data_IF_273550716622
#
_entry.id   IF_273550716622
#
_cell.length_a   1.000
_cell.length_b   1.000
_cell.length_c   1.000
_cell.angle_alpha   90.00
_cell.angle_beta   90.00
_cell.angle_gamma   90.00
#
_symmetry.space_group_name_H-M   'P 1'
#
loop_
_entity.id
_entity.type
_entity.pdbx_description
1 polymer ?
#
# COMPACT_ATOMS: atom_id res chain seq x y z
N UNK A 1 34.02 -16.74 9.01
CA UNK A 1 33.01 -16.67 8.22
C UNK A 1 31.77 -16.45 8.79
N UNK A 2 31.20 -14.55 7.95
CA UNK A 2 29.89 -13.93 8.46
C UNK A 2 29.30 -14.10 7.06
N UNK A 3 28.39 -14.48 6.51
CA UNK A 3 27.54 -14.76 5.29
C UNK A 3 26.01 -15.42 5.68
N UNK A 4 25.25 -14.41 6.07
CA UNK A 4 24.58 -14.36 6.95
C UNK A 4 23.06 -13.38 6.57
N UNK A 5 23.00 -12.02 5.72
CA UNK A 5 22.03 -11.29 5.75
C UNK A 5 21.51 -11.30 4.25
N UNK A 6 21.57 -12.05 3.16
CA UNK A 6 21.73 -11.53 2.06
C UNK A 6 20.14 -12.45 1.86
N UNK A 7 19.81 -13.97 2.73
CA UNK A 7 18.39 -14.61 2.28
C UNK A 7 17.25 -14.23 2.47
N UNK A 8 17.14 -13.17 4.00
CA UNK A 8 16.10 -13.69 4.92
C UNK A 8 15.15 -11.66 3.78
N UNK A 9 15.89 -10.84 3.11
CA UNK A 9 15.29 -10.16 2.01
C UNK A 9 14.23 -10.59 1.26
N UNK A 10 15.30 -11.39 0.10
CA UNK A 10 14.82 -11.82 -0.97
C UNK A 10 13.80 -12.31 -0.91
N UNK A 11 13.31 -13.25 0.24
CA UNK A 11 11.73 -14.19 0.45
C UNK A 11 10.77 -13.28 0.95
N UNK A 12 11.35 -12.27 1.55
CA UNK A 12 10.02 -11.12 2.31
C UNK A 12 9.67 -10.37 1.04
N UNK A 13 10.89 -9.87 0.17
CA UNK A 13 10.46 -9.11 -1.04
C UNK A 13 9.17 -9.96 -1.37
N UNK A 14 9.71 -11.31 -2.51
CA UNK A 14 8.92 -12.01 -3.44
C UNK A 14 7.70 -12.36 -2.33
N UNK A 15 7.54 -12.86 -1.12
CA UNK A 15 6.40 -13.44 -0.94
C UNK A 15 5.10 -11.73 -0.58
N UNK A 16 5.77 -10.37 -0.30
CA UNK A 16 5.15 -9.21 0.18
C UNK A 16 5.24 -9.09 -1.66
N UNK A 17 5.53 -8.80 -2.50
CA UNK A 17 5.12 -8.85 -4.20
C UNK A 17 4.06 -9.52 -4.32
N UNK A 18 3.81 -10.94 -4.18
CA UNK A 18 2.47 -11.80 -4.29
C UNK A 18 2.03 -11.53 -3.09
N UNK A 19 0.91 -10.80 -2.20
CA UNK A 19 0.33 -10.90 -1.51
C UNK A 19 -0.72 -9.41 -1.36
N UNK A 20 0.76 -8.24 -2.15
CA UNK A 20 0.25 -6.91 -2.35
C UNK A 20 -0.11 -7.26 -3.82
N UNK A 21 0.40 -7.87 -4.97
CA UNK A 21 -0.13 -7.79 -5.96
C UNK A 21 -1.78 -8.45 -6.02
N UNK A 22 -2.04 -9.92 -5.48
CA UNK A 22 -3.62 -9.93 -4.95
C UNK A 22 -4.32 -9.30 -4.54
N UNK A 23 -3.51 -8.05 -3.46
CA UNK A 23 -4.21 -7.08 -2.71
C UNK A 23 -4.61 -5.60 -4.01
N UNK A 24 -3.78 -5.61 -5.00
CA UNK A 24 -3.91 -4.23 -6.01
C UNK A 24 -4.72 -5.55 -7.24
N UNK A 25 -4.77 -6.42 -7.24
CA UNK A 25 -6.08 -7.14 -7.91
C UNK A 25 -7.48 -7.32 -7.46
N UNK A 26 -7.77 -7.37 -6.33
CA UNK A 26 -8.73 -6.66 -5.24
C UNK A 26 -9.57 -5.81 -5.37
N UNK A 27 -8.36 -4.59 -5.42
CA UNK A 27 -8.61 -3.03 -6.02
C UNK A 27 -9.13 -2.65 -7.33
N UNK A 28 -8.59 -3.68 -7.93
CA UNK A 28 -8.95 -2.94 -9.31
C UNK A 28 -10.29 -3.60 -9.79
N UNK A 29 -11.01 -4.80 -8.94
CA UNK A 29 -11.56 -5.75 -9.56
C UNK A 29 -12.97 -5.19 -8.56
N UNK A 30 -12.88 -4.04 -7.73
CA UNK A 30 -13.69 -4.08 -6.62
C UNK A 30 -14.39 -4.55 -5.50
N UNK A 31 -13.15 -5.48 -5.60
CA UNK A 31 -13.71 -6.72 -4.82
C UNK A 31 -13.72 -6.82 -3.12
N UNK A 32 -14.37 -6.24 -2.63
CA UNK A 32 -15.00 -5.87 -0.85
C UNK A 32 -13.88 -6.92 -0.31
N UNK A 33 -14.43 -8.33 -0.54
CA UNK A 33 -13.81 -8.96 0.28
C UNK A 33 -12.27 -9.45 0.23
N UNK A 34 -12.36 -9.48 -0.81
CA UNK A 34 -10.84 -9.32 -0.98
C UNK A 34 -9.77 -8.15 -0.42
N UNK A 35 -9.90 -7.23 -0.71
CA UNK A 35 -9.62 -6.21 0.23
C UNK A 35 -9.85 -5.85 1.18
N UNK A 36 -10.29 -6.17 2.29
CA UNK A 36 -10.61 -6.17 3.30
C UNK A 36 -9.59 -7.20 4.14
N UNK A 37 -9.57 -8.36 3.24
CA UNK A 37 -8.34 -9.26 3.37
C UNK A 37 -7.31 -9.00 3.57
N UNK A 38 -6.64 -8.20 2.44
CA UNK A 38 -5.15 -7.66 2.50
C UNK A 38 -5.28 -6.21 3.16
N UNK A 39 -6.21 -6.02 4.17
CA UNK A 39 -5.93 -5.12 4.88
C UNK A 39 -5.86 -5.13 6.68
N UNK A 40 -4.74 -4.63 7.72
CA UNK A 40 -4.50 -4.67 8.83
C UNK A 40 -5.51 -3.29 9.13
N UNK A 41 -6.92 -3.43 9.09
CA UNK A 41 -7.66 -2.40 9.32
C UNK A 41 -7.62 -1.33 10.52
N UNK A 42 -7.75 -2.04 11.65
CA UNK A 42 -6.76 -1.52 13.32
C UNK A 42 -6.02 -0.85 12.75
N UNK A 43 -4.63 -0.91 12.32
CA UNK A 43 -3.38 0.17 11.98
C UNK A 43 -3.64 1.18 10.69
N UNK A 44 -4.17 0.74 9.77
CA UNK A 44 -5.01 1.25 8.55
C UNK A 44 -5.74 2.83 9.47
N UNK A 45 -6.80 2.68 10.09
CA UNK A 45 -7.76 3.13 11.07
C UNK A 45 -6.90 4.37 12.00
N UNK A 46 -5.66 3.80 12.65
CA UNK A 46 -4.91 4.93 13.60
C UNK A 46 -3.88 5.30 12.46
N UNK A 47 -3.70 5.44 11.73
CA UNK A 47 -2.29 6.02 10.76
C UNK A 47 -3.11 7.00 9.76
N UNK A 48 -4.76 6.55 9.79
CA UNK A 48 -5.42 7.66 8.97
C UNK A 48 -5.90 8.88 10.60
N UNK A 49 -6.45 8.02 11.24
CA UNK A 49 -6.48 9.24 12.63
C UNK A 49 -5.41 10.61 13.10
N UNK A 50 -3.92 9.82 12.91
CA UNK A 50 -2.44 10.29 13.12
C UNK A 50 -2.47 11.35 12.04
N UNK A 51 -2.96 10.81 10.95
CA UNK A 51 -2.87 11.70 9.61
C UNK A 51 -3.72 13.28 9.95
N UNK A 52 -4.82 13.06 10.38
CA UNK A 52 -5.74 14.02 10.17
C UNK A 52 -5.75 14.50 11.57
N UNK A 53 -5.55 14.41 12.80
CA UNK A 53 -5.11 15.22 13.92
C UNK A 53 -4.11 16.16 13.61
N UNK A 54 -3.00 15.02 13.11
CA UNK A 54 -1.71 16.11 12.58
C UNK A 54 -1.92 17.53 11.22
N UNK A 55 -2.86 17.34 10.78
CA UNK A 55 -3.35 18.13 9.39
C UNK A 55 -4.49 18.94 9.88
N UNK A 56 -5.01 18.72 11.08
CA UNK A 56 -5.90 19.71 11.66
C UNK A 56 -5.35 20.60 12.63
N UNK A 57 -3.92 20.38 13.42
CA UNK A 57 -3.38 21.08 13.84
C UNK A 57 -2.24 21.93 13.19
N UNK A 58 -1.96 21.50 11.92
CA UNK A 58 -1.60 22.48 10.77
C UNK A 58 -1.90 23.19 10.78
N UNK A 59 -3.45 23.09 10.44
CA UNK A 59 -4.36 24.12 9.96
C UNK A 59 -4.61 24.81 10.88
N UNK A 60 -4.33 24.83 12.48
CA UNK A 60 -5.23 25.68 12.88
C UNK A 60 -6.34 25.18 13.55
N UNK A 61 -6.94 24.05 13.39
CA UNK A 61 -8.06 23.54 13.67
C UNK A 61 -8.26 22.74 14.53
N UNK A 62 -8.57 22.46 15.65
CA UNK A 62 -9.01 22.07 16.42
C UNK A 62 -9.97 20.49 16.02
N UNK A 63 -9.71 19.75 15.52
CA UNK A 63 -10.75 18.69 15.07
C UNK A 63 -11.46 17.73 15.89
N UNK A 64 -11.21 17.79 16.85
CA UNK A 64 -11.40 16.76 18.25
C UNK A 64 -11.33 15.73 17.44
N UNK A 65 -11.94 14.19 17.87
CA UNK A 65 -11.37 13.39 18.09
C UNK A 65 -11.78 12.61 16.41
N UNK A 66 -11.37 12.42 15.19
CA UNK A 66 -12.05 11.65 14.44
C UNK A 66 -12.67 10.84 14.07
N UNK A 67 -14.32 10.88 13.52
CA UNK A 67 -15.36 9.65 13.60
C UNK A 67 -14.92 8.64 13.38
N UNK A 68 -14.81 7.60 13.76
CA UNK A 68 -14.27 6.03 13.30
C UNK A 68 -15.09 5.69 11.92
N UNK A 69 -16.25 6.01 12.30
CA UNK A 69 -17.29 5.72 11.11
C UNK A 69 -16.81 6.73 9.87
N UNK A 70 -16.66 8.08 10.02
CA UNK A 70 -15.76 8.61 8.81
C UNK A 70 -14.50 7.94 8.21
N UNK A 71 -13.71 7.55 9.03
CA UNK A 71 -12.51 7.21 8.63
C UNK A 71 -12.72 5.78 8.28
N UNK A 72 -13.56 4.45 8.41
CA UNK A 72 -14.12 3.39 7.90
C UNK A 72 -14.47 3.76 6.65
N UNK A 73 -15.00 4.74 6.24
CA UNK A 73 -15.62 4.69 5.11
C UNK A 73 -14.51 5.30 3.83
N UNK A 74 -13.58 5.89 4.23
CA UNK A 74 -12.36 6.24 3.31
C UNK A 74 -11.20 5.17 3.24
N UNK A 75 -11.61 4.12 3.81
CA UNK A 75 -10.93 2.83 3.80
C UNK A 75 -12.23 1.50 2.46
N UNK A 76 -11.66 2.22 1.17
CA UNK A 76 -12.47 1.29 0.49
C UNK A 76 -12.11 1.16 -0.97
N UNK A 77 -12.01 0.24 -1.61
CA UNK A 77 -11.17 -0.13 -3.36
C UNK A 77 -11.34 1.40 -3.84
N UNK A 78 -12.67 1.62 -4.38
CA UNK A 78 -13.02 2.92 -4.93
C UNK A 78 -11.40 3.69 -4.80
N UNK A 79 -11.33 4.19 -3.27
CA UNK A 79 -10.63 5.48 -2.91
C UNK A 79 -8.70 5.15 -3.86
N UNK A 80 -8.27 3.65 -4.24
CA UNK A 80 -7.17 3.36 -4.91
C UNK A 80 -7.59 3.80 -6.65
N UNK A 81 -6.41 4.09 -7.17
CA UNK A 81 -6.44 4.77 -8.66
C UNK A 81 -5.14 3.60 -9.24
N UNK A 82 -5.45 2.57 -9.22
CA UNK A 82 -4.21 2.39 -10.03
C UNK A 82 -4.41 2.50 -11.66
N UNK A 83 -3.09 3.57 -11.73
CA UNK A 83 -2.49 3.83 -13.61
C UNK A 83 -1.36 3.78 -13.82
N UNK A 84 -0.98 3.64 -15.18
CA UNK A 84 -0.28 2.90 -15.77
C UNK A 84 0.69 4.47 -15.74
N UNK A 85 2.17 3.84 -15.31
CA UNK A 85 3.31 4.87 -15.06
C UNK A 85 3.69 5.69 -16.40
N UNK A 86 2.99 5.28 -17.46
CA UNK A 86 3.63 5.75 -18.72
C UNK A 86 2.77 6.79 -19.20
N UNK A 87 1.62 6.50 -19.26
CA UNK A 87 0.50 6.89 -19.82
C UNK A 87 -0.79 7.40 -18.77
N UNK A 88 -0.30 7.05 -17.63
CA UNK A 88 -0.79 8.03 -16.41
C UNK A 88 -2.70 7.90 -16.28
N UNK A 89 -3.01 6.96 -17.61
CA UNK A 89 -4.14 6.13 -17.76
C UNK A 89 -4.87 5.18 -16.80
N UNK A 90 -5.88 4.63 -16.54
CA UNK A 90 -6.36 3.62 -15.90
C UNK A 90 -5.76 1.90 -16.63
N UNK A 91 -5.07 1.33 -15.53
CA UNK A 91 -4.72 0.48 -15.62
C UNK A 91 -6.10 -1.05 -15.67
N UNK A 92 -5.84 -1.91 -17.17
CA UNK A 92 -6.70 -2.55 -17.66
C UNK A 92 -6.83 -3.49 -17.07
N UNK A 93 -5.28 -3.95 -16.68
CA UNK A 93 -4.86 -5.09 -15.70
C UNK A 93 -4.40 -5.04 -14.38
N UNK A 94 -4.71 -5.98 -13.45
CA UNK A 94 -4.19 -6.05 -12.25
C UNK A 94 -2.20 -6.26 -12.49
N UNK A 95 -1.79 -5.08 -11.43
CA UNK A 95 -0.06 -5.97 -11.42
C UNK A 95 0.28 -6.93 -11.35
N UNK A 96 1.10 -7.38 -11.72
CA UNK A 96 1.98 -8.46 -11.59
C UNK A 96 2.76 -8.67 -10.61
N UNK A 97 3.34 -9.75 -9.98
CA UNK A 97 4.38 -10.02 -8.92
C UNK A 97 5.06 -9.34 -9.14
N UNK A 98 6.19 -9.80 -10.74
CA UNK A 98 7.52 -8.88 -10.67
C UNK A 98 7.18 -7.39 -10.83
N UNK A 99 5.84 -6.77 -11.16
CA UNK A 99 5.59 -5.45 -11.57
C UNK A 99 5.54 -4.93 -9.68
N UNK A 100 4.85 -4.84 -9.15
CA UNK A 100 4.70 -4.98 -8.01
C UNK A 100 6.41 -5.14 -7.15
N UNK A 101 7.31 -6.27 -7.41
CA UNK A 101 8.76 -6.36 -6.79
C UNK A 101 9.72 -5.26 -6.56
N UNK A 102 9.02 -5.15 -8.52
CA UNK A 102 9.84 -3.44 -8.88
C UNK A 102 9.47 -2.24 -8.71
N UNK A 103 8.27 -1.76 -7.58
CA UNK A 103 7.67 -0.71 -6.68
C UNK A 103 7.74 -1.10 -5.47
N UNK A 104 8.51 -2.04 -5.10
CA UNK A 104 8.83 -2.12 -3.79
C UNK A 104 9.82 -2.15 -2.99
N UNK A 105 10.13 -1.46 -1.93
CA UNK A 105 11.26 -0.51 -1.39
C UNK A 105 11.08 -1.62 0.16
N UNK A 106 12.04 -2.39 0.64
CA UNK A 106 11.85 -3.36 1.64
C UNK A 106 12.50 -2.06 2.68
N UNK A 107 11.51 -1.94 3.97
CA UNK A 107 11.90 -0.96 5.20
C UNK A 107 12.87 -2.25 6.12
N UNK A 108 12.75 -3.28 6.42
CA UNK A 108 13.46 -4.09 7.29
C UNK A 108 12.47 -5.38 6.80
N UNK A 109 12.89 -6.55 7.56
CA UNK A 109 12.64 -7.73 7.41
C UNK A 109 10.79 -8.34 7.71
N UNK A 110 10.18 -7.47 8.06
CA UNK A 110 9.05 -7.58 8.34
C UNK A 110 8.29 -5.79 7.76
N UNK A 111 8.31 -5.00 7.35
CA UNK A 111 7.78 -4.08 7.00
C UNK A 111 8.69 -3.12 5.24
N UNK A 112 7.57 -3.14 4.42
CA UNK A 112 7.80 -3.33 2.98
C UNK A 112 6.74 -1.97 2.68
N UNK A 113 7.23 -1.34 1.61
CA UNK A 113 5.91 -0.04 1.00
C UNK A 113 6.35 -0.21 -0.64
N UNK A 114 5.15 0.32 -1.41
CA UNK A 114 5.72 1.31 -2.76
C UNK A 114 5.91 2.36 -2.79
N UNK A 115 6.42 2.66 -3.47
CA UNK A 115 7.55 3.56 -3.52
C UNK A 115 6.44 4.57 -4.71
N UNK A 116 6.35 5.64 -4.33
CA UNK A 116 6.11 6.76 -5.58
C UNK A 116 7.66 6.91 -6.61
N UNK A 117 6.74 6.87 -7.84
CA UNK A 117 7.60 6.28 -8.88
C UNK A 117 8.29 8.41 -9.19
N UNK A 118 7.28 9.13 -8.64
CA UNK A 118 8.20 10.58 -8.75
C UNK A 118 9.13 11.33 -8.06
N UNK A 119 8.31 11.00 -6.48
CA UNK A 119 9.23 11.30 -5.31
C UNK A 119 10.26 10.34 -4.45
N UNK A 120 10.27 8.75 -4.72
CA UNK A 120 10.83 8.17 -4.59
C UNK A 120 10.64 7.85 -2.57
N UNK A 121 9.34 8.31 -2.52
CA UNK A 121 8.74 8.33 -1.28
C UNK A 121 8.01 7.11 -1.17
N UNK A 122 8.07 6.40 -0.03
CA UNK A 122 7.58 5.22 0.51
C UNK A 122 5.65 5.89 0.93
N UNK A 123 5.08 5.60 -0.24
CA UNK A 123 3.44 6.23 -0.08
C UNK A 123 2.82 5.50 0.88
N UNK A 124 2.80 3.91 0.61
CA UNK A 124 1.79 2.96 1.21
C UNK A 124 2.55 1.92 1.44
N UNK A 125 2.57 1.35 2.87
CA UNK A 125 2.98 0.73 4.00
C UNK A 125 2.25 -0.60 3.85
N UNK A 126 3.25 -1.94 3.86
CA UNK A 126 2.78 -3.69 4.65
C UNK A 126 3.64 -3.57 4.91
N UNK A 127 2.96 -4.23 6.39
CA UNK A 127 3.68 -5.37 7.16
C UNK A 127 3.25 -6.86 7.13
N UNK A 128 4.46 -7.36 7.38
CA UNK A 128 3.99 -8.88 7.61
C UNK A 128 3.18 -8.95 9.34
N UNK A 129 1.89 -9.79 8.85
CA UNK A 129 0.86 -9.97 9.67
C UNK A 129 1.08 -11.73 10.03
N UNK A 130 1.66 -12.66 10.51
CA UNK A 130 1.43 -13.78 10.50
C UNK A 130 2.42 -14.21 9.13
N UNK A 131 1.55 -15.15 8.22
CA UNK A 131 2.26 -15.23 6.94
C UNK A 131 1.45 -14.42 5.73
N UNK A 132 1.05 -13.38 6.05
CA UNK A 132 0.53 -12.58 4.97
C UNK A 132 1.05 -11.04 5.44
N UNK A 133 1.30 -10.41 4.11
CA UNK A 133 1.13 -8.70 3.78
C UNK A 133 0.12 -8.12 3.72
N UNK A 134 -0.26 -7.04 4.98
CA UNK A 134 -1.24 -6.86 4.95
C UNK A 134 -0.97 -4.95 4.92
N UNK A 135 -2.04 -4.65 4.11
CA UNK A 135 -1.75 -2.54 4.13
C UNK A 135 -1.86 -2.53 5.82
N UNK A 136 -0.63 -1.89 6.21
CA UNK A 136 -0.77 -0.96 7.81
C UNK A 136 -0.81 0.76 7.41
N UNK A 137 -0.49 1.46 6.54
CA UNK A 137 -0.37 2.83 6.07
C UNK A 137 -0.69 3.30 4.80
N UNK A 138 -1.77 4.44 4.64
CA UNK A 138 -1.53 4.69 3.23
C UNK A 138 -1.62 6.48 3.17
N UNK A 139 -1.56 7.02 2.88
CA UNK A 139 -1.06 8.29 2.63
C UNK A 139 -2.86 9.39 2.67
N UNK A 140 -2.94 10.23 3.28
CA UNK A 140 -4.40 10.97 3.43
C UNK A 140 -4.91 11.55 1.99
N UNK A 141 -6.06 11.32 1.49
CA UNK A 141 -5.95 11.95 0.56
C UNK A 141 -6.15 10.99 -1.08
N UNK A 142 -5.51 11.59 -2.37
CA UNK A 142 -5.74 10.79 -3.57
C UNK A 142 -4.69 9.21 -3.42
N UNK A 143 -5.23 8.50 -3.76
CA UNK A 143 -4.29 6.67 -3.45
C UNK A 143 -3.99 6.52 -4.84
N UNK A 144 -3.24 7.47 -5.87
CA UNK A 144 -2.65 6.72 -6.87
C UNK A 144 -1.60 5.81 -7.15
N UNK A 145 -1.73 5.14 -7.36
CA UNK A 145 -0.69 3.76 -7.59
C UNK A 145 -0.20 3.40 -9.27
N UNK A 146 0.83 4.24 -9.35
CA UNK A 146 1.86 3.77 -10.92
C UNK A 146 2.34 2.54 -10.82
N UNK A 147 1.61 1.88 -11.87
CA UNK A 147 2.08 0.08 -12.13
C UNK A 147 3.55 0.64 -13.19
N UNK A 148 3.96 0.01 -13.22
CA UNK A 148 5.41 -0.05 -14.54
C UNK A 148 4.43 -0.92 -15.50
N UNK A 149 5.51 -0.59 -16.83
CA UNK A 149 4.79 -1.15 -17.68
C UNK A 149 5.01 -2.84 -17.38
N UNK A 150 4.38 -3.62 -18.44
CA UNK A 150 4.43 -5.09 -18.07
C UNK A 150 6.43 -5.15 -18.76
N UNK A 151 6.90 -5.87 -18.02
CA UNK A 151 7.74 -6.22 -18.33
C UNK A 151 7.89 -7.43 -19.77
N UNK A 152 8.52 -7.09 -20.91
CA UNK A 152 8.03 -8.02 -22.24
C UNK A 152 9.23 -9.24 -22.03
N UNK A 153 8.10 -10.35 -22.38
CA UNK A 153 8.94 -11.63 -22.43
C UNK A 153 9.91 -11.94 -23.10
#
# INVERSE_FOLDING_TARGET
MALGAAGCGMNAKAQAAKDIARFLGAVLRHDRAGFEAGLDRPEVESDLREQLTELGRAKGVDVGEPSEFAIGRMINPDAFHLVDAKTGQPVAAPPTEAQVAAMLKVRNGTHVCLDEAVTHRCRIGFAKRGDAWRLTGVPLGDLRIEVPPAAKP
#
